data_IF_353268128405
#
_entry.id   IF_353268128405
#
_cell.length_a   1.000
_cell.length_b   1.000
_cell.length_c   1.000
_cell.angle_alpha   90.00
_cell.angle_beta   90.00
_cell.angle_gamma   90.00
#
_symmetry.space_group_name_H-M   'P 1'
#
loop_
_entity.id
_entity.type
_entity.pdbx_description
1 polymer ?
#
# COMPACT_ATOMS: atom_id res chain seq x y z
N UNK A 1 -16.12 -27.24 -21.73
CA UNK A 1 -15.66 -26.43 -22.10
C UNK A 1 -14.40 -26.72 -23.09
N UNK A 2 -13.46 -27.30 -22.59
CA UNK A 2 -12.41 -27.80 -23.12
C UNK A 2 -12.98 -28.72 -24.61
N UNK A 3 -14.05 -29.42 -24.80
CA UNK A 3 -14.16 -30.16 -25.97
C UNK A 3 -15.18 -29.45 -26.96
N UNK A 4 -15.85 -28.09 -26.49
CA UNK A 4 -16.39 -27.23 -27.50
C UNK A 4 -15.43 -26.55 -27.96
N UNK A 5 -14.58 -25.99 -26.79
CA UNK A 5 -12.94 -25.50 -27.70
C UNK A 5 -11.46 -26.18 -28.50
N UNK A 6 -12.33 -27.41 -28.58
CA UNK A 6 -11.38 -27.92 -29.34
C UNK A 6 -12.39 -28.57 -30.44
N UNK A 7 -13.68 -28.67 -30.36
CA UNK A 7 -14.24 -28.33 -32.08
C UNK A 7 -14.03 -27.57 -32.49
N UNK A 8 -14.08 -26.05 -31.82
CA UNK A 8 -14.41 -24.57 -32.82
C UNK A 8 -12.90 -23.89 -32.96
N UNK A 9 -12.02 -24.56 -32.46
CA UNK A 9 -10.13 -24.43 -32.56
C UNK A 9 -9.62 -23.67 -34.15
N UNK A 10 -10.20 -24.41 -34.87
CA UNK A 10 -10.07 -24.00 -36.33
C UNK A 10 -10.47 -23.08 -36.76
N UNK A 11 -12.22 -22.82 -36.50
CA UNK A 11 -13.04 -21.59 -36.71
C UNK A 11 -12.11 -20.40 -36.09
N UNK A 12 -12.23 -20.85 -34.59
CA UNK A 12 -11.98 -19.65 -34.12
C UNK A 12 -10.66 -18.65 -34.72
N UNK A 13 -9.43 -19.74 -34.63
CA UNK A 13 -8.16 -19.53 -35.29
C UNK A 13 -8.25 -18.80 -36.48
N UNK A 14 -8.97 -19.32 -37.71
CA UNK A 14 -8.84 -18.58 -38.69
C UNK A 14 -10.07 -16.96 -38.64
N UNK A 15 -10.68 -17.20 -37.55
CA UNK A 15 -11.53 -15.90 -37.07
C UNK A 15 -10.62 -14.86 -36.67
N UNK A 16 -9.65 -15.05 -35.64
CA UNK A 16 -8.85 -14.28 -35.02
C UNK A 16 -8.00 -13.46 -35.94
N UNK A 17 -7.23 -14.17 -36.91
CA UNK A 17 -6.33 -13.66 -38.40
C UNK A 17 -7.55 -13.01 -39.25
N UNK A 18 -8.65 -12.93 -39.48
CA UNK A 18 -9.53 -12.59 -40.35
C UNK A 18 -10.09 -11.48 -39.84
N UNK A 19 -10.50 -11.36 -38.58
CA UNK A 19 -11.40 -10.44 -38.03
C UNK A 19 -10.49 -8.70 -37.74
N UNK A 20 -9.10 -9.20 -37.06
CA UNK A 20 -8.65 -7.72 -37.02
C UNK A 20 -9.05 -6.98 -35.96
N UNK A 21 -9.06 -6.09 -35.79
CA UNK A 21 -9.53 -4.85 -34.89
C UNK A 21 -11.14 -5.50 -34.22
N UNK A 22 -11.78 -6.32 -35.05
CA UNK A 22 -12.96 -7.01 -34.43
C UNK A 22 -12.99 -7.91 -33.38
N UNK A 23 -11.92 -8.77 -33.62
CA UNK A 23 -11.11 -9.92 -32.72
C UNK A 23 -10.65 -9.27 -31.63
N UNK A 24 -10.03 -8.37 -31.79
CA UNK A 24 -9.19 -7.63 -30.38
C UNK A 24 -10.37 -7.10 -29.55
N UNK A 25 -10.92 -6.58 -30.24
CA UNK A 25 -12.26 -5.56 -28.85
C UNK A 25 -12.75 -6.73 -28.66
N UNK A 26 -13.72 -7.88 -29.11
CA UNK A 26 -14.52 -9.04 -28.81
C UNK A 26 -13.43 -9.45 -27.47
N UNK A 27 -12.17 -10.21 -27.99
CA UNK A 27 -11.38 -10.57 -26.89
C UNK A 27 -11.14 -9.21 -25.86
N UNK A 28 -11.09 -8.40 -25.41
CA UNK A 28 -11.15 -7.20 -24.64
C UNK A 28 -12.70 -7.42 -23.94
N UNK A 29 -13.13 -7.27 -24.44
CA UNK A 29 -14.64 -7.45 -23.48
C UNK A 29 -15.06 -8.98 -23.03
N UNK A 30 -14.68 -10.00 -23.78
CA UNK A 30 -14.42 -11.54 -23.32
C UNK A 30 -13.13 -11.10 -21.99
N UNK A 31 -12.25 -10.52 -21.20
CA UNK A 31 -11.48 -9.94 -20.71
C UNK A 31 -12.46 -9.88 -19.81
N UNK A 32 -12.87 -8.46 -20.09
CA UNK A 32 -13.34 -7.50 -19.12
C UNK A 32 -14.93 -8.08 -18.29
N UNK A 33 -15.65 -9.27 -19.18
CA UNK A 33 -16.43 -9.80 -18.82
C UNK A 33 -16.11 -10.44 -17.79
N UNK A 34 -14.76 -11.49 -18.08
CA UNK A 34 -14.30 -12.51 -17.42
C UNK A 34 -13.56 -11.95 -16.21
N UNK A 35 -13.15 -10.72 -15.83
CA UNK A 35 -12.66 -9.76 -14.89
C UNK A 35 -13.86 -9.01 -14.03
N UNK A 36 -14.78 -9.04 -14.81
CA UNK A 36 -15.94 -7.90 -13.81
C UNK A 36 -16.13 -6.48 -13.99
N UNK A 37 -15.06 -6.46 -15.17
CA UNK A 37 -14.70 -4.54 -15.25
C UNK A 37 -15.83 -3.79 -15.76
N UNK A 38 -16.25 -2.72 -15.47
CA UNK A 38 -17.14 -1.69 -15.63
C UNK A 38 -16.69 -1.00 -16.73
N UNK A 39 -15.78 -0.89 -17.37
CA UNK A 39 -15.25 -0.40 -18.63
C UNK A 39 -16.25 -0.94 -20.03
N UNK A 40 -16.73 -0.10 -20.81
CA UNK A 40 -17.42 -1.21 -21.62
C UNK A 40 -17.17 -0.31 -22.93
N UNK A 41 -16.27 0.64 -23.08
CA UNK A 41 -15.70 1.29 -24.28
C UNK A 41 -13.91 0.47 -24.63
N UNK A 42 -14.45 -0.69 -25.47
CA UNK A 42 -13.14 -0.88 -25.72
C UNK A 42 -12.95 -0.17 -27.08
N UNK A 43 -12.68 1.20 -27.40
CA UNK A 43 -11.65 1.14 -28.45
C UNK A 43 -10.51 0.61 -29.12
N UNK A 44 -10.54 -0.26 -29.22
CA UNK A 44 -9.23 -1.11 -29.97
C UNK A 44 -8.91 -0.62 -31.01
N UNK A 45 -7.67 0.28 -31.01
CA UNK A 45 -7.09 1.13 -32.27
C UNK A 45 -6.21 -0.15 -33.12
N UNK A 46 -6.03 -0.62 -32.02
CA UNK A 46 -4.83 -1.94 -32.55
C UNK A 46 -5.85 -3.02 -33.04
N UNK A 47 -5.13 -3.81 -34.19
CA UNK A 47 -5.64 -5.04 -34.46
C UNK A 47 -4.66 -6.17 -33.43
N UNK A 48 -5.12 -7.71 -34.02
CA UNK A 48 -4.19 -8.47 -33.55
C UNK A 48 -3.51 -9.28 -34.49
N UNK A 49 -1.74 -9.34 -33.90
CA UNK A 49 -1.16 -10.17 -34.66
C UNK A 49 -0.82 -11.73 -33.90
N UNK A 50 -0.67 -12.81 -34.82
CA UNK A 50 -0.13 -14.37 -34.17
C UNK A 50 1.54 -13.96 -34.24
N UNK A 51 1.32 -14.49 -32.87
CA UNK A 51 3.31 -14.52 -32.77
C UNK A 51 3.70 -16.15 -33.10
N UNK A 52 2.41 -17.04 -32.78
CA UNK A 52 3.34 -18.16 -33.48
C UNK A 52 1.78 -18.83 -33.16
N UNK A 53 1.98 -19.99 -33.92
CA UNK A 53 0.68 -20.89 -34.64
C UNK A 53 -0.52 -21.06 -33.59
N UNK A 54 -1.23 -20.36 -33.51
CA UNK A 54 -2.64 -19.92 -32.27
C UNK A 54 -2.52 -18.98 -31.19
N UNK A 55 -1.47 -18.40 -31.32
CA UNK A 55 -1.43 -17.64 -30.05
C UNK A 55 -1.20 -16.45 -31.01
N UNK A 56 -2.00 -15.24 -30.21
CA UNK A 56 -2.53 -14.33 -30.20
C UNK A 56 -2.34 -12.75 -29.50
N UNK A 57 -1.81 -11.81 -29.87
CA UNK A 57 -1.79 -10.76 -29.33
C UNK A 57 -2.13 -9.41 -29.89
N UNK A 58 -2.26 -8.17 -28.95
CA UNK A 58 -2.34 -6.89 -29.79
C UNK A 58 -1.23 -6.47 -30.56
N UNK A 59 -1.67 -5.90 -31.48
CA UNK A 59 -0.25 -5.00 -32.13
C UNK A 59 0.24 -4.44 -32.00
N UNK A 60 -0.07 -3.49 -31.10
CA UNK A 60 0.35 -2.49 -29.75
C UNK A 60 1.08 -2.86 -29.10
N UNK A 61 0.99 -4.11 -28.51
CA UNK A 61 1.96 -4.92 -27.82
C UNK A 61 2.86 -6.05 -28.00
N UNK A 62 2.73 -6.29 -29.51
CA UNK A 62 3.99 -6.78 -30.49
C UNK A 62 5.15 -6.23 -30.44
N UNK A 63 6.17 -6.76 -29.98
CA UNK A 63 7.10 -6.25 -30.28
C UNK A 63 7.63 -6.78 -31.52
N UNK A 64 8.27 -6.22 -32.56
CA UNK A 64 8.36 -5.98 -33.64
C UNK A 64 9.68 -7.39 -33.66
N UNK A 65 9.66 -8.28 -34.56
CA UNK A 65 11.03 -9.63 -34.70
C UNK A 65 12.55 -9.10 -34.47
N UNK A 66 13.30 -7.24 -34.84
CA UNK A 66 14.15 -6.76 -34.96
C UNK A 66 14.50 -6.49 -33.16
N UNK A 67 13.76 -6.23 -32.35
CA UNK A 67 14.15 -6.20 -31.24
C UNK A 67 13.77 -7.48 -30.49
N UNK A 68 13.42 -8.45 -30.98
CA UNK A 68 13.60 -10.30 -30.48
C UNK A 68 15.13 -10.84 -30.69
N UNK A 69 16.01 -10.26 -31.46
CA UNK A 69 17.14 -10.57 -31.75
C UNK A 69 18.56 -9.94 -31.14
N UNK A 70 19.01 -10.45 -30.29
CA UNK A 70 20.04 -10.16 -29.70
C UNK A 70 21.31 -9.03 -30.32
N UNK A 71 21.20 -7.96 -30.35
CA UNK A 71 22.12 -7.13 -30.86
C UNK A 71 23.28 -6.86 -30.73
N UNK A 72 24.41 -6.85 -31.70
CA UNK A 72 25.79 -7.12 -31.37
C UNK A 72 26.50 -6.20 -30.51
N UNK A 73 26.92 -6.23 -28.97
CA UNK A 73 27.05 -5.64 -28.42
C UNK A 73 26.25 -5.18 -27.03
N UNK A 74 24.72 -5.94 -27.28
CA UNK A 74 24.44 -6.09 -25.97
C UNK A 74 24.55 -6.98 -24.74
N UNK A 75 24.17 -7.14 -23.46
CA UNK A 75 24.66 -7.79 -22.62
C UNK A 75 23.61 -8.77 -22.73
N UNK A 76 23.80 -10.49 -22.26
CA UNK A 76 22.93 -10.65 -21.91
C UNK A 76 21.79 -10.81 -20.97
N UNK A 77 22.24 -9.78 -20.00
CA UNK A 77 21.59 -9.72 -18.98
C UNK A 77 20.26 -8.58 -19.26
N UNK A 78 20.86 -7.07 -20.46
CA UNK A 78 20.25 -6.37 -21.28
C UNK A 78 18.80 -7.06 -22.07
N UNK A 79 19.14 -7.68 -22.76
CA UNK A 79 18.60 -9.14 -23.90
C UNK A 79 17.81 -9.95 -23.35
N UNK A 80 17.73 -10.37 -21.94
CA UNK A 80 16.98 -10.75 -21.38
C UNK A 80 16.13 -10.08 -20.09
N UNK A 81 16.10 -9.02 -20.14
CA UNK A 81 15.62 -8.20 -19.20
C UNK A 81 14.31 -7.27 -20.45
N UNK A 82 14.47 -7.30 -21.49
CA UNK A 82 14.29 -7.10 -22.86
C UNK A 82 12.96 -7.81 -23.39
N UNK A 83 13.01 -9.32 -23.33
CA UNK A 83 12.61 -10.36 -23.21
C UNK A 83 11.63 -10.34 -21.90
N UNK A 84 12.10 -9.94 -20.90
CA UNK A 84 11.62 -10.25 -19.67
C UNK A 84 9.80 -8.93 -20.08
N UNK A 85 10.39 -8.02 -20.79
CA UNK A 85 9.31 -6.60 -21.03
C UNK A 85 8.76 -6.51 -22.08
N UNK A 86 8.37 -8.16 -22.30
CA UNK A 86 7.58 -8.11 -23.69
C UNK A 86 5.70 -8.09 -22.93
N UNK A 87 4.84 -8.27 -23.68
CA UNK A 87 3.75 -7.35 -23.39
C UNK A 87 2.74 -8.83 -22.73
N UNK A 88 1.45 -8.04 -22.14
CA UNK A 88 1.00 -7.82 -20.80
C UNK A 88 -0.92 -8.85 -20.77
N UNK A 89 -0.90 -9.41 -22.09
CA UNK A 89 -2.21 -10.18 -22.73
C UNK A 89 -2.00 -11.20 -24.02
N UNK A 90 -2.10 -12.26 -24.06
CA UNK A 90 -1.49 -13.40 -24.92
C UNK A 90 -3.59 -14.20 -24.72
N UNK A 91 -3.60 -14.79 -25.71
CA UNK A 91 -4.62 -15.65 -26.57
C UNK A 91 -4.14 -16.68 -27.01
N UNK A 92 -3.90 -18.06 -26.33
CA UNK A 92 -3.98 -19.41 -26.93
C UNK A 92 -4.82 -20.54 -27.34
N UNK A 93 -5.06 -20.25 -28.71
CA UNK A 93 -6.20 -21.09 -28.89
C UNK A 93 -6.05 -22.84 -29.16
N UNK A 94 -5.20 -23.11 -28.94
CA UNK A 94 -4.30 -24.43 -28.66
C UNK A 94 -4.48 -24.32 -26.94
N UNK A 95 -4.74 -24.30 -26.47
CA UNK A 95 -4.94 -24.05 -24.96
C UNK A 95 -6.47 -24.18 -24.70
N UNK A 96 -7.12 -22.90 -25.16
CA UNK A 96 -8.19 -22.52 -24.69
C UNK A 96 -7.96 -20.94 -23.56
N UNK A 97 -6.66 -21.05 -23.47
CA UNK A 97 -6.41 -20.53 -22.53
C UNK A 97 -5.89 -18.75 -22.61
N UNK A 98 -6.17 -17.42 -21.59
CA UNK A 98 -5.26 -16.35 -21.58
C UNK A 98 -4.36 -16.42 -21.03
N UNK A 99 -3.23 -15.97 -21.55
CA UNK A 99 -1.83 -16.12 -20.89
C UNK A 99 -1.28 -14.56 -20.50
N UNK A 100 -1.77 -14.30 -19.48
CA UNK A 100 -0.68 -12.97 -18.54
C UNK A 100 0.54 -13.45 -18.68
N UNK A 101 1.65 -13.07 -18.56
CA UNK A 101 3.27 -13.59 -19.14
C UNK A 101 3.74 -13.47 -17.48
N UNK A 102 3.18 -14.29 -16.52
CA UNK A 102 3.86 -15.06 -15.61
C UNK A 102 3.00 -15.61 -13.98
N UNK A 103 1.68 -15.73 -14.60
CA UNK A 103 0.75 -16.48 -13.53
C UNK A 103 -0.27 -17.36 -14.11
N UNK A 104 -0.62 -18.13 -13.98
CA UNK A 104 -2.05 -18.73 -14.13
C UNK A 104 -2.66 -17.82 -13.36
N UNK A 105 -4.24 -17.29 -14.50
CA UNK A 105 -5.03 -16.42 -13.14
C UNK A 105 -5.39 -17.16 -12.15
N UNK A 106 -5.21 -16.97 -10.84
CA UNK A 106 -5.55 -17.77 -9.55
C UNK A 106 -6.80 -16.78 -9.11
N UNK A 107 -7.50 -17.78 -8.67
CA UNK A 107 -8.08 -16.70 -7.36
C UNK A 107 -7.25 -16.37 -6.39
N UNK A 108 -7.80 -15.31 -5.57
CA UNK A 108 -6.98 -14.40 -5.00
C UNK A 108 -6.86 -15.49 -3.61
N UNK A 109 -5.55 -15.48 -2.96
CA UNK A 109 -5.28 -16.15 -2.13
C UNK A 109 -5.90 -15.78 -0.51
N UNK A 110 -6.55 -16.78 0.37
CA UNK A 110 -7.25 -16.67 1.34
C UNK A 110 -6.80 -15.11 2.08
N UNK A 111 -5.75 -15.09 2.75
CA UNK A 111 -5.03 -14.25 3.11
C UNK A 111 -5.28 -12.56 2.31
N UNK A 112 -5.28 -12.96 1.03
CA UNK A 112 -5.50 -11.20 0.42
C UNK A 112 -6.76 -11.35 0.56
N UNK A 113 -7.84 -11.91 0.36
CA UNK A 113 -9.44 -11.68 0.39
C UNK A 113 -9.50 -11.26 1.87
N UNK A 114 -8.86 -11.38 3.01
CA UNK A 114 -9.15 -11.45 4.17
C UNK A 114 -8.45 -9.64 4.67
N UNK A 115 -7.77 -9.20 3.77
CA UNK A 115 -6.87 -8.43 3.99
C UNK A 115 -7.76 -6.74 3.96
N UNK A 116 -8.00 -6.31 5.23
CA UNK A 116 -8.86 -5.15 5.44
C UNK A 116 -8.84 -3.87 4.26
N UNK A 117 -7.32 -3.34 3.99
CA UNK A 117 -7.44 -2.40 3.41
C UNK A 117 -7.63 -2.98 1.83
N UNK A 118 -7.44 -4.23 1.29
CA UNK A 118 -8.03 -4.80 0.19
C UNK A 118 -9.33 -4.54 -0.14
N UNK A 119 -10.47 -5.18 1.04
CA UNK A 119 -11.76 -5.27 0.95
C UNK A 119 -12.22 -3.47 0.93
N UNK A 120 -11.25 -2.78 1.36
CA UNK A 120 -11.80 -1.07 1.66
C UNK A 120 -11.33 -0.76 0.04
N UNK A 121 -10.44 -1.06 -0.48
CA UNK A 121 -9.95 -0.67 -2.32
C UNK A 121 -10.98 -1.05 -3.01
N UNK A 122 -11.64 -2.81 -3.11
CA UNK A 122 -11.96 -2.71 -4.01
C UNK A 122 -12.79 -3.94 -3.62
N UNK A 123 -14.26 -4.16 -4.53
CA UNK A 123 -14.65 -5.15 -4.21
C UNK A 123 -14.47 -6.54 -4.73
N UNK A 124 -13.99 -6.90 -3.35
CA UNK A 124 -13.11 -8.64 -3.86
C UNK A 124 -13.89 -10.18 -4.33
N UNK A 125 -15.27 -9.50 -4.93
CA UNK A 125 -15.86 -11.00 -5.22
C UNK A 125 -15.43 -10.74 -6.30
N UNK A 126 -14.75 -11.89 -6.82
CA UNK A 126 -14.18 -12.88 -7.78
C UNK A 126 -13.09 -11.99 -8.80
N UNK A 127 -12.38 -11.57 -7.69
CA UNK A 127 -11.27 -10.88 -8.55
C UNK A 127 -10.33 -12.08 -8.68
N UNK A 128 -9.23 -12.00 -9.95
CA UNK A 128 -8.42 -12.97 -10.03
C UNK A 128 -7.22 -12.24 -9.93
N UNK A 129 -5.90 -12.70 -9.64
CA UNK A 129 -4.78 -12.54 -9.42
C UNK A 129 -3.92 -13.11 -10.01
N UNK A 130 -2.37 -12.34 -10.63
CA UNK A 130 -1.41 -13.64 -11.44
C UNK A 130 -0.43 -13.09 -10.30
N UNK A 131 0.78 -14.25 -10.04
CA UNK A 131 1.80 -14.28 -9.82
C UNK A 131 2.80 -13.59 -10.70
N UNK A 132 3.00 -12.43 -10.09
CA UNK A 132 4.36 -11.78 -10.53
C UNK A 132 5.89 -11.64 -10.25
N UNK A 133 5.57 -12.29 -8.96
CA UNK A 133 7.11 -12.64 -8.47
C UNK A 133 7.05 -13.31 -6.63
N UNK A 134 7.57 -13.74 -6.92
CA UNK A 134 8.40 -14.33 -5.45
C UNK A 134 9.40 -14.47 -5.11
N UNK A 135 9.66 -14.25 -3.81
CA UNK A 135 10.96 -14.04 -3.12
C UNK A 135 10.99 -15.16 -1.92
N UNK A 136 12.15 -15.48 -1.23
CA UNK A 136 11.83 -15.55 0.32
C UNK A 136 11.02 -15.07 1.48
N UNK A 137 11.34 -13.76 0.91
CA UNK A 137 10.10 -12.78 2.22
C UNK A 137 9.20 -11.63 1.19
N UNK A 138 8.93 -12.08 0.22
CA UNK A 138 8.31 -11.61 -0.89
C UNK A 138 7.27 -11.87 -1.83
N UNK A 139 5.87 -12.04 -1.60
CA UNK A 139 5.14 -12.71 -2.53
C UNK A 139 4.60 -11.28 -3.50
N UNK A 140 4.57 -11.40 -4.35
CA UNK A 140 3.93 -10.06 -5.65
C UNK A 140 2.58 -10.77 -6.32
N UNK A 141 1.77 -10.39 -6.52
CA UNK A 141 0.59 -10.43 -6.69
C UNK A 141 0.18 -9.57 -7.58
N UNK A 142 -0.15 -9.38 -8.79
CA UNK A 142 -0.92 -8.59 -9.90
C UNK A 142 -2.61 -9.06 -10.06
N UNK A 143 -3.10 -8.00 -9.65
CA UNK A 143 -4.72 -8.07 -9.54
C UNK A 143 -4.81 -7.76 -11.09
N UNK A 144 -6.00 -8.85 -11.48
CA UNK A 144 -6.41 -8.76 -12.83
C UNK A 144 -7.55 -7.55 -12.98
N UNK A 145 -7.58 -7.11 -14.10
CA UNK A 145 -8.06 -5.73 -14.40
C UNK A 145 -8.51 -4.68 -13.14
N UNK A 146 -7.64 -4.47 -12.20
CA UNK A 146 -6.95 -3.91 -11.69
C UNK A 146 -5.39 -2.84 -11.78
N UNK A 147 -5.14 -1.61 -12.02
CA UNK A 147 -3.41 -1.80 -12.42
C UNK A 147 -3.28 -1.61 -11.07
N UNK A 148 -3.30 -2.50 -10.28
CA UNK A 148 -2.14 -3.09 -8.90
C UNK A 148 -1.56 -3.87 -8.59
N UNK A 149 -0.74 -3.97 -8.02
CA UNK A 149 0.52 -5.12 -7.83
C UNK A 149 -0.01 -5.04 -5.73
N UNK A 150 -0.23 -6.41 -5.43
CA UNK A 150 -0.42 -7.15 -3.64
C UNK A 150 1.14 -7.09 -3.50
N UNK A 151 2.01 -6.65 -2.89
CA UNK A 151 3.29 -7.08 -2.03
C UNK A 151 2.78 -7.72 -0.42
N UNK A 152 2.71 -8.79 -0.39
CA UNK A 152 2.68 -9.21 0.93
C UNK A 152 4.28 -9.51 1.32
N UNK A 153 4.83 -9.37 2.63
CA UNK A 153 6.18 -9.56 3.05
C UNK A 153 5.80 -10.20 4.39
N UNK A 154 6.87 -10.95 4.13
CA UNK A 154 7.19 -11.85 5.89
C UNK A 154 7.71 -11.12 6.76
N UNK A 155 7.13 -11.60 8.11
CA UNK A 155 8.37 -10.48 9.23
C UNK A 155 9.57 -10.02 8.95
N UNK A 156 9.88 -9.01 9.18
CA UNK A 156 11.28 -8.43 8.96
C UNK A 156 12.35 -9.13 10.03
N UNK A 157 13.16 -9.68 9.38
CA UNK A 157 14.19 -10.58 10.09
C UNK A 157 15.29 -9.69 10.64
N UNK A 158 15.59 -7.92 10.37
CA UNK A 158 16.59 -7.44 10.71
C UNK A 158 15.84 -6.98 12.03
N UNK A 159 17.26 -6.70 12.85
CA UNK A 159 17.12 -5.81 14.27
C UNK A 159 16.26 -4.64 14.08
N UNK A 160 16.09 -3.84 15.23
CA UNK A 160 15.34 -2.59 15.08
C UNK A 160 16.58 -1.26 14.92
N UNK A 161 16.83 -0.70 13.62
CA UNK A 161 18.03 0.18 14.08
C UNK A 161 18.00 1.09 15.45
N UNK A 162 18.86 0.92 16.35
CA UNK A 162 19.65 1.50 17.46
C UNK A 162 20.22 2.63 17.55
N UNK A 163 18.88 3.59 17.66
CA UNK A 163 19.32 5.24 17.83
C UNK A 163 20.85 6.01 18.38
N UNK A 164 21.70 6.25 17.97
CA UNK A 164 23.27 6.89 17.82
C UNK A 164 23.10 8.29 19.04
N UNK A 165 23.14 8.45 20.10
CA UNK A 165 22.85 9.74 20.71
C UNK A 165 23.93 10.55 19.59
N UNK A 166 23.76 12.25 20.19
CA UNK A 166 24.48 13.01 19.49
C UNK A 166 25.43 13.11 20.23
N UNK A 167 26.59 13.34 19.86
CA UNK A 167 27.31 13.49 21.16
C UNK A 167 27.63 15.35 21.08
N UNK A 168 27.28 15.58 22.40
CA UNK A 168 27.67 17.02 23.41
C UNK A 168 25.88 17.78 23.20
N UNK A 169 25.19 17.36 22.84
CA UNK A 169 23.82 18.17 22.79
C UNK A 169 23.37 18.69 24.27
N UNK A 170 23.42 19.47 24.58
CA UNK A 170 22.72 20.33 25.94
C UNK A 170 21.76 21.12 25.67
N UNK A 171 20.30 20.87 25.64
CA UNK A 171 19.33 22.26 25.75
C UNK A 171 19.03 22.44 27.30
N UNK A 172 19.09 23.43 27.67
CA UNK A 172 19.02 24.38 28.78
C UNK A 172 16.91 24.28 28.87
N UNK A 173 16.41 24.28 27.98
CA UNK A 173 15.01 24.43 27.78
C UNK A 173 14.30 22.93 28.41
N UNK A 174 15.04 21.94 27.84
CA UNK A 174 14.80 20.55 27.60
C UNK A 174 13.76 19.88 29.01
N UNK A 175 14.57 20.29 30.18
CA UNK A 175 14.24 19.81 31.45
C UNK A 175 13.06 20.66 32.00
N UNK A 176 12.60 22.15 31.53
CA UNK A 176 11.86 22.86 31.89
C UNK A 176 10.66 21.74 31.65
N UNK A 177 10.47 22.11 29.94
CA UNK A 177 9.28 22.05 29.04
C UNK A 177 8.80 20.07 29.49
N UNK A 178 10.18 19.39 29.76
CA UNK A 178 9.61 18.29 30.29
C UNK A 178 8.84 18.31 31.60
N UNK A 179 8.98 18.86 32.48
CA UNK A 179 8.68 19.02 33.88
C UNK A 179 7.19 19.99 33.62
N UNK A 180 7.30 20.95 33.01
CA UNK A 180 5.61 21.71 32.45
C UNK A 180 5.22 20.77 31.54
N UNK A 181 5.35 19.66 30.78
CA UNK A 181 4.46 18.80 30.43
C UNK A 181 3.88 17.74 31.33
N UNK A 182 4.64 17.92 32.44
CA UNK A 182 4.00 16.34 33.49
C UNK A 182 5.00 15.57 33.95
N UNK A 183 6.28 15.62 32.78
CA UNK A 183 7.12 14.67 33.42
C UNK A 183 7.13 13.31 31.81
N UNK A 184 8.21 12.42 32.13
CA UNK A 184 8.20 11.32 31.11
C UNK A 184 7.01 10.26 32.00
N UNK A 185 6.26 9.71 31.30
CA UNK A 185 5.97 8.35 31.81
C UNK A 185 6.46 6.93 32.33
N UNK A 186 6.13 6.99 33.93
CA UNK A 186 6.71 5.78 34.42
C UNK A 186 7.20 4.88 33.49
N UNK A 187 8.41 4.10 33.66
CA UNK A 187 8.90 3.19 32.74
C UNK A 187 9.16 3.07 31.47
N UNK A 188 8.97 4.26 30.99
CA UNK A 188 9.70 4.92 29.98
C UNK A 188 11.22 4.15 29.75
N UNK A 189 11.86 3.84 30.88
CA UNK A 189 13.26 3.62 31.00
C UNK A 189 14.33 5.31 30.71
N UNK A 190 15.67 5.12 30.63
CA UNK A 190 16.51 6.62 30.16
C UNK A 190 16.43 6.59 29.10
N UNK A 191 15.65 8.33 28.66
CA UNK A 191 15.92 8.93 27.66
C UNK A 191 17.56 9.56 27.75
N UNK A 192 17.78 9.89 26.42
CA UNK A 192 19.18 10.10 25.71
C UNK A 192 18.74 11.19 24.57
N UNK A 193 19.24 12.15 24.90
CA UNK A 193 19.31 13.08 23.63
C UNK A 193 19.49 12.73 22.22
N UNK A 194 18.94 12.59 21.07
CA UNK A 194 19.15 11.92 20.05
C UNK A 194 20.03 13.80 18.86
N UNK A 195 18.62 14.69 19.00
CA UNK A 195 18.78 15.75 18.46
C UNK A 195 18.03 17.17 18.80
N UNK A 196 18.06 17.75 18.75
CA UNK A 196 16.98 19.52 19.34
C UNK A 196 17.15 20.58 18.57
N UNK A 197 16.28 21.30 18.52
CA UNK A 197 16.07 22.94 17.84
C UNK A 197 15.86 23.57 19.03
N UNK A 198 15.52 24.77 18.63
CA UNK A 198 14.74 25.68 19.68
C UNK A 198 13.37 25.21 20.22
N UNK A 199 12.55 24.60 19.45
CA UNK A 199 11.10 24.32 19.74
C UNK A 199 11.07 23.08 19.90
N UNK A 200 11.72 22.13 19.23
CA UNK A 200 11.79 20.38 19.47
C UNK A 200 12.81 19.96 19.88
N UNK A 201 13.02 18.72 20.82
CA UNK A 201 14.10 17.65 21.30
C UNK A 201 13.98 16.53 20.71
N UNK A 202 14.34 15.55 20.12
CA UNK A 202 14.09 13.95 19.72
C UNK A 202 14.94 13.57 20.86
N UNK A 203 14.39 11.95 21.33
CA UNK A 203 15.18 11.44 22.26
C UNK A 203 14.67 9.99 22.19
N UNK A 204 16.35 9.18 22.23
CA UNK A 204 16.11 7.75 22.01
C UNK A 204 15.55 7.30 23.65
N UNK A 205 15.02 6.28 23.45
CA UNK A 205 14.57 5.54 24.86
C UNK A 205 15.32 4.52 24.47
N UNK A 206 15.55 3.46 26.41
CA UNK A 206 16.02 2.01 26.36
C UNK A 206 15.05 1.05 25.49
N UNK A 207 13.87 1.38 25.44
CA UNK A 207 12.64 0.81 24.89
C UNK A 207 13.04 0.45 23.37
N UNK A 208 12.93 -0.82 23.19
CA UNK A 208 13.23 -0.95 21.57
C UNK A 208 12.18 -0.12 20.54
N UNK A 209 12.40 0.38 19.75
CA UNK A 209 11.11 0.85 18.80
C UNK A 209 10.31 2.09 19.37
N UNK A 210 10.93 2.82 20.40
CA UNK A 210 10.43 3.87 20.72
C UNK A 210 11.26 5.54 20.66
N UNK A 211 10.75 6.52 20.21
CA UNK A 211 10.94 7.75 20.24
C UNK A 211 10.42 8.58 20.86
N UNK A 212 10.71 9.75 21.66
CA UNK A 212 9.94 10.60 22.38
C UNK A 212 10.54 11.99 21.98
N UNK A 213 9.36 12.84 21.59
CA UNK A 213 9.28 13.90 20.76
C UNK A 213 9.00 14.79 22.15
N UNK A 214 9.59 16.19 22.27
CA UNK A 214 9.69 16.81 23.09
C UNK A 214 9.08 18.58 22.49
N UNK A 215 8.16 19.15 22.42
CA UNK A 215 7.63 20.09 21.93
C UNK A 215 7.86 21.55 23.12
N UNK A 216 8.48 22.27 23.23
CA UNK A 216 8.81 23.58 23.97
C UNK A 216 7.38 24.06 23.68
N UNK A 217 7.05 24.96 23.31
CA UNK A 217 5.90 25.73 23.17
C UNK A 217 4.78 25.46 22.26
N UNK A 218 3.89 24.97 22.65
CA UNK A 218 3.14 24.58 24.31
C UNK A 218 4.12 23.53 24.65
N UNK A 219 4.51 23.25 25.56
CA UNK A 219 5.05 22.08 26.34
C UNK A 219 4.13 21.11 26.26
N UNK A 220 4.97 19.63 25.32
CA UNK A 220 4.34 18.63 25.26
C UNK A 220 5.22 17.52 24.96
N UNK A 221 4.93 16.52 25.68
CA UNK A 221 5.35 14.99 25.30
C UNK A 221 4.75 14.23 24.53
N UNK A 222 5.36 14.15 23.66
CA UNK A 222 4.78 12.85 22.41
C UNK A 222 6.05 11.79 22.47
N UNK A 223 5.01 10.56 22.41
CA UNK A 223 5.76 9.19 22.10
C UNK A 223 5.14 8.30 21.53
N UNK A 224 6.46 8.05 20.46
CA UNK A 224 5.78 7.10 18.90
C UNK A 224 6.57 6.30 18.91
N UNK A 225 6.06 4.88 18.57
CA UNK A 225 6.56 3.61 18.60
C UNK A 225 6.70 3.73 17.07
N UNK A 226 7.87 2.83 16.32
CA UNK A 226 8.26 2.74 15.23
C UNK A 226 7.83 0.99 15.08
N UNK A 227 7.04 1.24 13.72
CA UNK A 227 6.16 -0.12 13.37
C UNK A 227 7.16 -0.34 11.89
N UNK A 228 7.65 -1.85 12.01
CA UNK A 228 7.75 -2.04 10.34
C UNK A 228 6.44 -2.28 9.43
N UNK A 229 6.50 -2.07 8.30
CA UNK A 229 5.67 -1.99 7.31
C UNK A 229 5.87 -2.50 6.05
N UNK A 230 5.89 -3.82 5.57
CA UNK A 230 6.83 -3.86 4.34
C UNK A 230 8.20 -3.38 4.42
N UNK A 231 8.86 -3.74 5.04
CA UNK A 231 10.36 -3.90 5.35
C UNK A 231 10.83 -2.04 5.72
N UNK A 232 10.00 -1.11 5.64
CA UNK A 232 10.06 0.00 5.97
C UNK A 232 9.91 0.15 7.08
N UNK A 233 10.31 1.41 8.39
CA UNK A 233 10.27 1.45 9.47
C UNK A 233 9.48 3.27 9.49
N UNK A 234 7.84 2.71 9.69
CA UNK A 234 7.23 3.91 10.25
C UNK A 234 6.64 4.35 11.57
N UNK A 235 6.41 5.66 11.98
CA UNK A 235 6.37 6.31 13.28
C UNK A 235 4.49 6.12 13.35
N UNK A 236 4.00 5.82 14.84
CA UNK A 236 2.85 6.27 14.93
C UNK A 236 2.96 6.78 16.29
N UNK A 237 1.94 7.87 16.82
CA UNK A 237 1.89 7.92 17.97
C UNK A 237 1.29 7.32 18.71
N UNK A 238 2.19 6.83 20.03
CA UNK A 238 1.31 5.62 21.01
C UNK A 238 0.64 6.71 22.39
N UNK A 239 1.61 7.68 22.69
CA UNK A 239 0.79 8.59 24.00
C UNK A 239 1.81 10.22 23.78
N UNK A 240 0.67 11.19 24.15
CA UNK A 240 0.86 12.49 24.48
C UNK A 240 0.40 13.26 26.05
N UNK A 241 1.20 13.80 26.55
CA UNK A 241 0.74 14.50 27.43
C UNK A 241 -0.19 15.24 27.51
N UNK A 242 -0.47 15.99 26.21
CA UNK A 242 -1.52 16.51 25.62
C UNK A 242 -2.36 16.37 24.58
N UNK A 243 -3.57 15.80 24.66
CA UNK A 243 -3.85 15.23 22.97
C UNK A 243 -4.29 17.08 22.65
N UNK A 244 -4.53 18.33 23.11
CA UNK A 244 -4.88 19.15 22.13
C UNK A 244 -4.03 19.53 21.08
N UNK A 245 -2.31 19.26 21.27
CA UNK A 245 -1.41 19.60 20.93
C UNK A 245 -0.71 18.45 19.74
N UNK A 246 -1.69 16.78 19.66
CA UNK A 246 -1.57 15.82 19.09
C UNK A 246 -2.52 16.01 17.61
N UNK A 247 -1.88 15.30 16.98
CA UNK A 247 -3.07 15.01 15.44
C UNK A 247 -3.77 13.94 15.34
N UNK A 248 -3.56 13.08 16.81
CA UNK A 248 -4.55 12.15 16.51
C UNK A 248 -6.21 12.03 17.31
N UNK A 249 -6.58 11.31 17.13
CA UNK A 249 -8.02 11.28 18.21
C UNK A 249 -7.36 10.12 19.23
N UNK A 250 -7.81 10.23 20.41
CA UNK A 250 -7.69 8.94 21.83
C UNK A 250 -8.71 9.10 21.74
N UNK A 251 -9.47 7.69 22.12
CA UNK A 251 -10.75 7.13 22.77
C UNK A 251 -10.67 7.95 24.34
N UNK A 252 -11.59 8.73 24.67
CA UNK A 252 -11.95 9.09 25.82
C UNK A 252 -11.70 7.78 26.81
N UNK A 253 -10.51 7.31 27.44
CA UNK A 253 -10.06 6.73 28.87
C UNK A 253 -9.91 7.80 29.39
N UNK A 254 -10.09 7.70 30.67
CA UNK A 254 -10.45 8.22 31.50
C UNK A 254 -9.21 9.35 32.12
N UNK A 255 -9.65 10.63 32.55
CA UNK A 255 -8.08 11.35 32.84
C UNK A 255 -7.78 11.00 33.97
N UNK A 256 -6.35 10.61 33.49
CA UNK A 256 -5.81 10.47 34.76
C UNK A 256 -5.29 11.85 35.53
N UNK A 257 -5.61 11.91 36.64
CA UNK A 257 -5.20 13.18 37.78
C UNK A 257 -3.62 12.84 38.56
N UNK A 258 -2.44 13.26 37.77
CA UNK A 258 -1.58 12.96 38.99
C UNK A 258 -1.94 13.50 40.53
N UNK A 259 -1.45 13.03 41.73
CA UNK A 259 -1.82 13.34 42.32
C UNK A 259 -1.02 14.58 42.71
N UNK A 260 -0.62 15.18 41.84
CA UNK A 260 0.06 17.00 41.68
C UNK A 260 -1.49 17.72 41.24
N UNK A 261 -2.43 17.30 40.41
CA UNK A 261 -3.40 18.36 40.22
C UNK A 261 -3.05 18.62 38.42
N UNK A 262 -1.91 18.40 37.63
CA UNK A 262 -1.61 18.35 36.58
C UNK A 262 -2.88 17.30 35.85
N UNK A 263 -3.32 18.26 34.71
CA UNK A 263 -4.39 17.62 33.77
C UNK A 263 -3.04 16.40 32.95
N UNK A 264 -3.20 15.10 32.83
CA UNK A 264 -2.95 14.38 31.58
C UNK A 264 -3.74 13.30 31.55
N UNK A 265 -3.97 13.98 29.60
CA UNK A 265 -5.17 13.08 29.19
C UNK A 265 -4.08 12.18 27.94
N UNK A 266 -4.82 10.78 27.90
CA UNK A 266 -4.81 10.02 26.77
C UNK A 266 -3.35 9.11 26.39
N UNK A 267 -3.84 7.44 27.30
CA UNK A 267 -2.83 6.42 26.80
C UNK A 267 -3.89 6.09 25.28
N UNK A 268 -3.08 5.57 24.43
CA UNK A 268 -3.62 4.81 23.29
C UNK A 268 -3.95 3.72 23.62
N UNK A 269 -4.44 2.31 22.51
CA UNK A 269 -4.48 1.31 23.07
C UNK A 269 -3.22 0.48 23.34
N UNK A 270 -2.21 1.09 23.76
CA UNK A 270 -1.58 0.11 25.29
C UNK A 270 -1.48 1.37 26.43
N UNK A 271 -2.26 0.50 27.11
CA UNK A 271 -2.70 1.66 28.43
C UNK A 271 -1.34 1.79 28.83
N UNK A 272 -1.30 2.91 30.25
CA UNK A 272 -0.42 3.91 30.70
C UNK A 272 0.72 2.73 31.20
N UNK A 273 1.91 3.76 30.63
CA UNK A 273 3.12 2.79 31.54
C UNK A 273 2.95 2.74 32.62
N UNK A 274 3.35 1.97 33.17
CA UNK A 274 3.21 1.31 34.50
C UNK A 274 1.62 0.74 35.31
N UNK A 275 0.33 0.37 34.10
CA UNK A 275 -0.28 -0.43 34.40
C UNK A 275 0.09 -2.06 33.96
N UNK A 276 -0.05 -3.18 35.26
CA UNK A 276 -0.01 -4.14 35.80
C UNK A 276 0.03 -4.84 34.09
N UNK A 277 -0.88 -4.24 33.53
CA UNK A 277 -0.70 -5.10 31.93
C UNK A 277 0.75 -4.86 31.67
N UNK A 278 1.58 -6.09 31.53
CA UNK A 278 3.17 -6.26 30.91
C UNK A 278 2.62 -5.42 29.73
N UNK A 279 3.86 -4.35 29.34
CA UNK A 279 4.27 -3.95 28.03
C UNK A 279 4.45 -5.41 27.25
N UNK A 280 3.03 -5.26 25.69
CA UNK A 280 3.86 -6.11 25.07
C UNK A 280 5.11 -5.82 24.74
N UNK A 281 5.76 -6.61 24.21
CA UNK A 281 7.12 -6.41 23.53
C UNK A 281 7.16 -5.97 22.52
N UNK A 282 7.38 -5.54 21.63
CA UNK A 282 7.14 -5.21 20.16
C UNK A 282 6.99 -5.76 19.28
N UNK A 283 5.38 -6.00 18.92
CA UNK A 283 4.65 -7.07 18.37
C UNK A 283 5.45 -7.89 17.17
N UNK A 284 5.78 -8.95 17.97
CA UNK A 284 6.83 -9.78 16.85
C UNK A 284 6.32 -9.61 15.00
N UNK A 285 7.16 -8.92 13.83
CA UNK A 285 7.24 -8.49 12.99
C UNK A 285 6.05 -9.45 12.10
N UNK A 286 4.49 -8.38 11.88
CA UNK A 286 3.76 -9.42 11.56
C UNK A 286 4.17 -9.25 9.55
N UNK A 287 3.40 -10.51 9.42
CA UNK A 287 3.27 -10.17 7.81
C UNK A 287 2.55 -8.98 7.35
N UNK A 288 2.65 -8.39 6.57
CA UNK A 288 2.95 -7.13 6.00
C UNK A 288 2.15 -6.83 4.48
N UNK A 289 1.15 -6.50 3.84
CA UNK A 289 0.26 -6.29 2.63
C UNK A 289 0.66 -4.83 2.16
N UNK A 290 1.51 -4.49 0.85
CA UNK A 290 1.08 -3.18 0.74
C UNK A 290 0.71 -3.18 -1.10
N UNK A 291 -0.37 -2.41 -1.10
CA UNK A 291 -1.03 -2.22 -2.22
C UNK A 291 -0.29 -1.19 -3.18
N UNK A 292 0.58 -1.58 -4.45
CA UNK A 292 0.77 -0.69 -5.34
C UNK A 292 0.31 -0.40 -6.54
N UNK A 293 -0.06 0.71 -7.05
CA UNK A 293 -0.78 1.22 -8.28
C UNK A 293 -0.14 1.54 -9.50
N UNK A 294 0.16 1.77 -10.80
CA UNK A 294 0.51 2.79 -11.64
C UNK A 294 -0.15 3.53 -11.95
N UNK A 295 -0.02 5.04 -11.47
CA UNK A 295 -1.04 5.99 -12.29
C UNK A 295 -0.32 6.17 -13.85
N UNK A 296 -1.18 5.92 -15.08
CA UNK A 296 -0.87 6.90 -16.41
C UNK A 296 -1.10 8.18 -16.43
N UNK A 297 -0.17 8.73 -17.12
CA UNK A 297 -0.26 10.24 -17.56
C UNK A 297 -1.43 10.46 -18.34
N UNK A 298 -2.64 10.69 -17.84
CA UNK A 298 -3.48 10.80 -18.30
C UNK A 298 -4.85 12.17 -18.26
N UNK A 299 -4.47 12.69 -17.20
CA UNK A 299 -5.23 13.35 -16.14
C UNK A 299 -4.18 14.92 -16.58
N UNK A 300 -3.99 15.77 -17.32
CA UNK A 300 -4.08 17.34 -16.96
C UNK A 300 -3.88 18.53 -16.36
N UNK A 301 -4.61 17.67 -15.56
CA UNK A 301 -5.56 18.55 -14.32
C UNK A 301 -4.86 18.83 -12.85
N UNK A 302 -4.18 17.43 -12.60
CA UNK A 302 -3.23 16.90 -11.22
C UNK A 302 -1.85 17.79 -11.53
N UNK A 303 -1.52 19.34 -11.63
CA UNK A 303 -0.37 19.93 -11.08
C UNK A 303 0.47 19.29 -10.03
N UNK A 304 1.77 18.66 -10.73
CA UNK A 304 2.72 17.64 -10.10
C UNK A 304 2.37 16.20 -10.20
N UNK A 305 1.42 15.54 -10.80
CA UNK A 305 1.95 14.44 -10.96
C UNK A 305 2.57 14.16 -12.08
N UNK A 306 3.68 13.46 -12.00
CA UNK A 306 4.42 12.72 -13.10
C UNK A 306 4.42 11.64 -12.65
N UNK A 307 3.49 10.90 -14.10
CA UNK A 307 3.43 9.69 -13.74
C UNK A 307 4.09 8.78 -13.09
N UNK A 308 3.57 7.20 -12.53
CA UNK A 308 4.84 6.48 -11.56
C UNK A 308 3.68 5.70 -11.07
N UNK A 309 4.63 5.12 -10.16
CA UNK A 309 4.50 4.25 -8.88
C UNK A 309 4.09 4.74 -7.82
N UNK A 310 2.88 4.57 -6.90
CA UNK A 310 2.69 4.88 -5.79
C UNK A 310 2.28 3.50 -4.86
N UNK A 311 2.55 3.44 -3.09
CA UNK A 311 2.12 2.74 -2.29
C UNK A 311 1.08 3.37 -1.34
N UNK A 312 -0.09 2.74 -1.47
CA UNK A 312 -0.63 2.88 -0.20
C UNK A 312 -0.37 2.96 1.49
N UNK A 313 -0.71 4.24 1.73
CA UNK A 313 -0.31 4.28 3.43
C UNK A 313 -1.20 3.65 3.79
N UNK A 314 -1.46 2.80 4.55
CA UNK A 314 -2.79 2.44 5.75
C UNK A 314 -2.94 3.63 7.11
N UNK A 315 -3.57 4.47 6.83
CA UNK A 315 -3.81 5.40 8.28
C UNK A 315 -3.89 5.20 9.65
N UNK A 316 -3.56 3.58 9.69
CA UNK A 316 -3.02 3.17 11.45
C UNK A 316 -1.50 3.90 10.99
N UNK A 317 -0.89 3.87 9.95
CA UNK A 317 0.72 4.21 10.05
C UNK A 317 0.96 5.50 9.91
N UNK A 318 0.17 6.38 9.88
CA UNK A 318 -0.21 7.63 9.46
C UNK A 318 -0.54 8.34 11.13
N UNK A 319 -1.56 7.62 11.72
CA UNK A 319 -1.71 8.53 13.20
C UNK A 319 -0.67 9.17 14.14
N UNK A 320 -0.94 10.17 14.27
CA UNK A 320 -0.46 11.30 14.94
C UNK A 320 0.62 12.18 14.15
N UNK A 321 0.99 11.81 12.80
CA UNK A 321 1.51 12.81 11.92
C UNK A 321 0.85 12.98 10.64
N UNK A 322 -0.61 12.75 10.66
CA UNK A 322 -1.45 13.64 9.92
C UNK A 322 -3.09 13.90 10.91
N UNK A 323 -3.51 14.84 11.12
CA UNK A 323 -4.84 15.40 11.48
C UNK A 323 -6.01 14.25 10.75
N UNK A 324 -6.52 13.81 12.18
CA UNK A 324 -7.41 12.52 12.00
C UNK A 324 -8.65 12.29 11.65
N UNK A 325 -9.60 13.59 11.42
CA UNK A 325 -10.05 14.42 10.25
C UNK A 325 -9.43 13.82 8.62
N UNK A 326 -8.34 14.35 8.41
CA UNK A 326 -7.40 13.72 7.22
C UNK A 326 -7.57 12.27 7.03
N UNK A 327 -7.28 11.76 7.48
CA UNK A 327 -7.02 10.18 8.03
C UNK A 327 -8.45 9.08 7.90
N UNK A 328 -9.39 9.52 8.27
CA UNK A 328 -11.28 9.64 8.25
C UNK A 328 -11.27 10.04 6.75
N UNK A 329 -11.03 10.53 5.93
CA UNK A 329 -11.77 11.95 4.57
C UNK A 329 -10.96 11.11 3.71
N UNK A 330 -9.49 10.79 3.97
CA UNK A 330 -8.63 10.54 2.44
C UNK A 330 -8.17 9.02 2.35
N UNK A 331 -7.40 8.45 1.64
CA UNK A 331 -6.70 7.89 1.41
C UNK A 331 -5.30 8.13 0.93
N UNK A 332 -4.55 7.76 1.23
CA UNK A 332 -2.76 8.56 1.32
C UNK A 332 -2.10 7.35 0.56
N UNK A 333 -1.44 8.15 -0.63
CA UNK A 333 -0.83 7.11 -1.22
C UNK A 333 0.85 7.88 -1.27
N UNK A 334 2.19 7.02 -1.02
CA UNK A 334 3.61 7.36 -1.55
C UNK A 334 3.39 7.36 -2.54
N UNK A 335 4.39 8.34 -3.58
CA UNK A 335 5.29 8.25 -4.72
C UNK A 335 6.20 7.80 -4.38
N UNK A 336 7.07 7.06 -5.78
CA UNK A 336 8.26 6.60 -5.53
C UNK A 336 9.55 8.07 -5.75
N UNK A 337 8.44 9.35 -6.19
CA UNK A 337 9.17 10.56 -5.63
C UNK A 337 9.67 10.83 -3.78
N UNK A 338 8.66 10.18 -3.20
CA UNK A 338 8.51 10.33 -1.93
C UNK A 338 7.74 11.25 -1.35
N UNK A 339 6.69 11.84 -2.19
CA UNK A 339 5.69 12.81 -2.02
C UNK A 339 4.29 12.15 -1.41
N UNK A 340 3.73 12.22 -0.44
CA UNK A 340 2.38 11.66 -0.06
C UNK A 340 1.45 12.50 -0.67
N UNK A 341 0.46 11.62 -1.66
CA UNK A 341 -0.95 11.87 -2.25
C UNK A 341 -1.77 11.55 -1.54
N UNK A 342 -2.89 12.40 -1.04
CA UNK A 342 -4.38 12.07 -0.73
C UNK A 342 -5.57 11.79 -1.62
N UNK A 343 -6.44 11.01 -1.90
CA UNK A 343 -7.68 10.89 -2.44
C UNK A 343 -8.84 10.99 -1.35
N UNK A 344 -9.89 11.46 -1.88
CA UNK A 344 -10.76 11.42 -1.46
C UNK A 344 -11.54 9.75 -1.04
N UNK A 345 -11.66 9.43 -0.16
CA UNK A 345 -12.47 8.04 0.82
C UNK A 345 -14.37 8.93 -0.18
N UNK A 346 -14.89 8.24 -1.13
CA UNK A 346 -16.10 8.18 -1.55
C UNK A 346 -17.24 7.92 -0.77
N UNK A 347 -18.09 8.79 0.05
CA UNK A 347 -18.70 8.39 1.48
C UNK A 347 -19.97 7.52 0.65
N UNK A 348 -19.76 6.38 1.23
CA UNK A 348 -20.89 5.28 0.72
C UNK A 348 -22.02 6.01 1.30
N UNK A 349 -22.63 6.66 0.12
CA UNK A 349 -24.04 7.03 0.34
C UNK A 349 -25.28 5.80 0.46
N UNK A 350 -25.77 5.79 2.00
CA UNK A 350 -26.83 4.43 1.92
C UNK A 350 -27.88 4.99 1.52
N UNK A 351 -28.27 4.03 0.44
CA UNK A 351 -29.42 4.53 0.00
C UNK A 351 -30.45 4.59 1.08
N UNK A 352 -31.14 5.67 0.61
CA UNK A 352 -32.21 6.13 1.40
C UNK A 352 -33.45 5.04 1.20
N UNK A 353 -33.31 4.64 2.63
CA UNK A 353 -34.85 3.98 2.63
C UNK A 353 -35.68 3.93 1.86
N UNK A 354 -36.55 3.64 0.60
CA UNK A 354 -37.57 3.81 0.05
C UNK A 354 -38.65 3.98 1.46
N UNK A 355 -39.41 4.72 2.14
CA UNK A 355 -40.67 4.71 3.17
C UNK A 355 -41.25 4.12 1.80
N UNK A 356 -41.64 3.06 2.32
CA UNK A 356 -43.43 2.18 1.80
C UNK A 356 -44.35 2.51 2.50
N UNK A 357 -44.95 3.76 2.33
CA UNK A 357 -46.15 4.47 3.07
C UNK A 357 -47.24 3.76 2.49
N UNK A 358 -47.53 2.23 2.93
CA UNK A 358 -48.71 1.50 2.56
C UNK A 358 -49.66 1.48 3.57
N UNK A 359 -50.55 2.58 4.87
CA UNK A 359 -51.63 2.45 4.93
C UNK A 359 -52.52 2.90 5.11
#
# INVERSE_FOLDING_TARGET
MFAIFAEERAALTIWLRNAGKRAAAALEQAVAIASLSTETNFNSSAGLIEIRSGVFMRASEAVSEEKLKLKPGQSVEEYLQTLASLPKLAFDTNLGSFAMQRGELQVLPGWAVNCAELQELFQLDGVLASSVHRTEHRECLNLAGERCDLHRWTSDPRPWPVPVAARGARCSWLDDSVQAAGGFPAGLGATRLLDATERMAHLACELEGVEVVVVRDPPTVQIFESLSHARMVYKKLRWTSDACWCLSSFSLQEPWCSETGAWSLCSGQGGAPGSAVKQQSAPPGEETVVIVREMSQESPEQVGAKGGREALLPSALLKGLLPEGLLRAFRFWRGSDGILRAEEMESITTPAAQDSGGD
#
